data_IF_730159035905
#
_entry.id   IF_730159035905
#
_cell.length_a   1.000
_cell.length_b   1.000
_cell.length_c   1.000
_cell.angle_alpha   90.00
_cell.angle_beta   90.00
_cell.angle_gamma   90.00
#
_symmetry.space_group_name_H-M   'P 1'
#
loop_
_entity.id
_entity.type
_entity.pdbx_description
1 polymer ?
#
# COMPACT_ATOMS: atom_id res chain seq x y z
N UNK A 1 -9.96 11.96 16.63
CA UNK A 1 -9.09 10.71 16.38
C UNK A 1 -9.04 10.39 15.26
N UNK A 2 -8.75 10.23 14.41
CA UNK A 2 -8.75 9.77 12.61
C UNK A 2 -7.15 9.41 12.45
N UNK A 3 -6.68 8.67 13.32
CA UNK A 3 -4.87 8.28 13.19
C UNK A 3 -5.06 7.74 11.26
N UNK A 4 -5.53 7.38 10.71
CA UNK A 4 -5.36 6.81 9.41
C UNK A 4 -5.02 8.24 8.17
N UNK A 5 -5.55 9.42 8.83
CA UNK A 5 -5.46 10.53 7.36
C UNK A 5 -3.63 11.00 7.12
N UNK A 6 -3.13 10.85 8.23
CA UNK A 6 -1.69 10.55 8.15
C UNK A 6 -0.59 9.44 8.80
N UNK A 7 -1.46 8.46 8.46
CA UNK A 7 -0.61 7.34 8.81
C UNK A 7 0.30 6.95 7.92
N UNK A 8 1.62 7.19 8.33
CA UNK A 8 3.01 6.90 7.63
C UNK A 8 2.97 5.22 6.99
N UNK A 9 3.36 4.92 5.86
CA UNK A 9 3.29 3.86 5.43
C UNK A 9 4.43 3.09 5.95
N UNK A 10 4.37 1.85 6.94
CA UNK A 10 5.85 1.11 7.52
C UNK A 10 6.59 0.49 6.31
N UNK A 11 7.59 0.40 6.84
CA UNK A 11 8.83 -0.15 5.92
C UNK A 11 7.63 -1.24 5.02
N UNK A 12 7.07 -2.67 5.96
CA UNK A 12 6.54 -3.37 5.24
C UNK A 12 5.56 -3.03 4.22
N UNK A 13 4.63 -2.58 4.59
CA UNK A 13 3.54 -2.03 3.83
C UNK A 13 4.15 -1.51 2.36
N UNK A 14 5.16 -0.36 2.41
CA UNK A 14 5.86 0.43 1.15
C UNK A 14 6.52 -1.30 0.53
N UNK A 15 6.86 -1.81 1.34
CA UNK A 15 7.48 -2.95 0.41
C UNK A 15 6.16 -4.37 -0.28
N UNK A 16 5.45 -4.39 -0.03
CA UNK A 16 4.29 -5.33 -0.17
C UNK A 16 3.40 -4.38 -1.62
N UNK A 17 3.89 -2.90 -1.16
CA UNK A 17 3.06 -2.11 -2.25
C UNK A 17 3.73 -1.98 -3.35
N UNK A 18 5.04 -2.15 -3.29
CA UNK A 18 6.05 -2.33 -4.74
C UNK A 18 5.87 -3.70 -4.97
N UNK A 19 6.08 -4.73 -4.56
CA UNK A 19 6.02 -6.12 -4.95
C UNK A 19 4.86 -6.18 -5.67
N UNK A 20 3.30 -5.71 -5.53
CA UNK A 20 2.18 -6.02 -6.05
C UNK A 20 2.46 -5.09 -7.27
N UNK A 21 2.89 -3.88 -7.09
CA UNK A 21 2.68 -3.64 -8.52
C UNK A 21 3.57 -3.94 -9.15
N UNK A 22 4.98 -4.58 -9.27
CA UNK A 22 6.02 -4.65 -10.14
C UNK A 22 5.78 -6.52 -10.37
N UNK A 23 5.53 -7.20 -9.64
CA UNK A 23 5.74 -8.65 -9.93
C UNK A 23 4.31 -8.71 -10.25
N UNK A 24 3.14 -8.16 -9.23
CA UNK A 24 1.66 -8.95 -9.79
C UNK A 24 0.72 -7.98 -11.06
N UNK A 25 1.53 -6.95 -11.18
CA UNK A 25 0.81 -6.07 -12.82
C UNK A 25 -0.13 -5.18 -11.94
N UNK A 26 -0.74 -5.25 -10.56
CA UNK A 26 -1.31 -4.26 -9.99
C UNK A 26 -1.19 -3.02 -10.13
N UNK A 27 -2.25 -2.03 -10.80
CA UNK A 27 -2.25 -0.78 -10.43
C UNK A 27 -2.18 -0.22 -9.19
N UNK A 28 -1.67 0.77 -9.26
CA UNK A 28 -1.02 1.09 -7.45
C UNK A 28 -2.45 1.66 -6.55
N UNK A 29 -3.74 2.11 -7.39
CA UNK A 29 -4.52 2.23 -6.30
C UNK A 29 -5.02 0.68 -6.31
N UNK A 30 -5.06 -0.44 -6.87
CA UNK A 30 -5.42 -1.57 -6.34
C UNK A 30 -4.85 -2.33 -5.73
N UNK A 31 -3.30 -1.68 -5.74
CA UNK A 31 -2.35 -2.14 -4.99
C UNK A 31 -2.87 -1.53 -3.52
N UNK A 32 -3.03 -0.32 -3.09
CA UNK A 32 -3.40 0.55 -1.97
C UNK A 32 -4.58 0.02 -1.37
N UNK A 33 -5.34 -0.43 -2.02
CA UNK A 33 -7.03 -0.97 -1.97
C UNK A 33 -6.44 -2.34 -1.10
N UNK A 34 -5.56 -2.86 -1.83
CA UNK A 34 -5.36 -4.48 -1.51
C UNK A 34 -4.39 -4.34 -0.50
N UNK A 35 -3.91 -3.07 0.21
CA UNK A 35 -3.31 -3.01 1.41
C UNK A 35 -3.68 -2.23 2.41
N UNK A 36 -5.05 -2.18 2.04
CA UNK A 36 -6.06 -1.57 3.05
C UNK A 36 -5.43 0.16 3.72
N UNK A 37 -4.83 0.87 2.38
CA UNK A 37 -4.42 2.23 2.61
C UNK A 37 -5.18 3.02 1.66
#
# INVERSE_FOLDING_TARGET
MNHHKNARLTVHSRALLIRRILHEGLRPEEAAQACGV
#
